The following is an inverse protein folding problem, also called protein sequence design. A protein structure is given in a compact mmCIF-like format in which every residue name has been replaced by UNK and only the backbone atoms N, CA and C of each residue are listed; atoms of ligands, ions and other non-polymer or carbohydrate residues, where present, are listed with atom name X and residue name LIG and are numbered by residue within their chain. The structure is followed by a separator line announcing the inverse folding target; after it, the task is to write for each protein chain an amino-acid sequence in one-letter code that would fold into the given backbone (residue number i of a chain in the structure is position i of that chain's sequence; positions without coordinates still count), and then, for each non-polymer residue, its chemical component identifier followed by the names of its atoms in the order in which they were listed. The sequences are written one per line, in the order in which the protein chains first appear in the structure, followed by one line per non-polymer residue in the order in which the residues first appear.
data_IF_567993915439
#
_entry.id   IF_567993915439
#
_cell.length_a   1.000
_cell.length_b   1.000
_cell.length_c   1.000
_cell.angle_alpha   90.00
_cell.angle_beta   90.00
_cell.angle_gamma   90.00
#
_symmetry.space_group_name_H-M   'P 1'
#
loop_
_entity.id
_entity.type
_entity.pdbx_description
1 polymer ?
#
# COMPACT_ATOMS: atom_id res chain seq x y z
N UNK A 1 -53.65 51.78 -33.73
CA UNK A 1 -52.42 51.80 -32.82
C UNK A 1 -52.35 50.59 -31.61
N UNK A 2 -52.15 48.71 -32.55
CA UNK A 2 -52.40 47.84 -31.56
C UNK A 2 -51.45 46.32 -32.07
N UNK A 3 -51.18 46.94 -33.26
CA UNK A 3 -50.59 45.40 -34.39
C UNK A 3 -48.83 45.45 -33.74
N UNK A 4 -48.35 46.23 -33.76
CA UNK A 4 -46.82 46.71 -33.54
C UNK A 4 -46.55 46.52 -32.03
N UNK A 5 -47.17 46.73 -30.91
CA UNK A 5 -47.16 46.39 -30.06
C UNK A 5 -47.44 45.41 -29.57
N UNK A 6 -48.30 44.58 -30.31
CA UNK A 6 -48.42 43.22 -29.54
C UNK A 6 -47.23 41.99 -30.50
N UNK A 7 -46.62 42.74 -31.21
CA UNK A 7 -45.52 42.12 -32.05
C UNK A 7 -44.12 42.38 -31.35
N UNK A 8 -44.14 43.69 -30.73
CA UNK A 8 -42.79 43.83 -29.88
C UNK A 8 -42.87 43.02 -28.87
N UNK A 9 -43.79 42.90 -28.30
CA UNK A 9 -43.88 42.15 -26.84
C UNK A 9 -44.01 40.83 -27.31
N UNK A 10 -43.98 39.80 -28.36
CA UNK A 10 -44.34 38.68 -28.34
C UNK A 10 -42.77 38.12 -28.86
N UNK A 11 -42.01 39.26 -29.55
CA UNK A 11 -40.66 38.49 -29.74
C UNK A 11 -39.05 39.47 -28.57
N UNK A 12 -39.85 40.08 -27.85
CA UNK A 12 -38.89 39.87 -26.06
C UNK A 12 -39.06 39.26 -24.98
N UNK A 13 -40.27 38.76 -24.88
CA UNK A 13 -40.93 37.24 -24.21
C UNK A 13 -39.85 36.28 -25.16
N UNK A 14 -40.31 36.08 -26.42
CA UNK A 14 -39.29 35.01 -26.62
C UNK A 14 -38.00 34.56 -26.76
N UNK A 15 -37.16 36.10 -26.73
CA UNK A 15 -36.13 35.79 -26.97
C UNK A 15 -35.53 36.46 -25.38
N UNK A 16 -36.62 36.76 -24.20
CA UNK A 16 -35.81 36.29 -22.59
C UNK A 16 -36.30 35.29 -22.31
N UNK A 17 -37.00 34.21 -22.97
CA UNK A 17 -37.75 32.73 -22.25
C UNK A 17 -36.30 31.67 -23.26
N UNK A 18 -35.94 32.06 -24.45
CA UNK A 18 -35.03 31.22 -24.55
C UNK A 18 -33.46 31.84 -24.40
N UNK A 19 -33.05 32.75 -23.76
CA UNK A 19 -31.83 33.31 -22.97
C UNK A 19 -32.15 32.84 -21.30
N UNK A 20 -33.48 32.19 -21.31
CA UNK A 20 -33.58 31.68 -19.85
C UNK A 20 -33.35 30.13 -19.91
N UNK A 21 -33.80 29.52 -21.08
CA UNK A 21 -34.18 28.12 -21.06
C UNK A 21 -32.28 27.67 -21.54
N UNK A 22 -31.96 28.66 -22.62
CA UNK A 22 -30.49 28.04 -22.69
C UNK A 22 -29.17 28.47 -21.25
N UNK A 23 -29.76 29.39 -20.63
CA UNK A 23 -28.97 29.89 -19.39
C UNK A 23 -29.06 28.33 -18.37
N UNK A 24 -30.20 27.89 -18.25
CA UNK A 24 -30.51 26.73 -17.38
C UNK A 24 -29.97 25.54 -18.18
N UNK A 25 -30.11 25.00 -19.35
CA UNK A 25 -29.17 24.01 -19.80
C UNK A 25 -27.88 24.19 -19.75
N UNK A 26 -27.35 25.08 -20.06
CA UNK A 26 -26.05 25.44 -20.03
C UNK A 26 -25.39 25.35 -18.74
N UNK A 27 -25.56 25.48 -17.54
CA UNK A 27 -25.75 25.68 -16.02
C UNK A 27 -25.66 23.92 -15.72
N UNK A 28 -26.69 23.26 -16.03
CA UNK A 28 -26.45 22.13 -16.06
C UNK A 28 -25.44 21.07 -17.00
N UNK A 29 -25.19 21.60 -18.02
CA UNK A 29 -24.19 20.66 -18.66
C UNK A 29 -22.90 20.80 -18.21
N UNK A 30 -22.77 22.13 -17.82
CA UNK A 30 -21.32 23.03 -16.84
C UNK A 30 -20.72 22.21 -15.46
N UNK A 31 -22.37 21.74 -15.07
CA UNK A 31 -22.38 21.08 -13.48
C UNK A 31 -21.67 19.61 -14.21
N UNK A 32 -22.09 18.48 -15.06
CA UNK A 32 -22.21 17.50 -15.55
C UNK A 32 -20.95 17.41 -16.00
N UNK A 33 -19.88 18.27 -16.32
CA UNK A 33 -18.59 18.36 -16.87
C UNK A 33 -18.18 18.62 -16.15
N UNK A 34 -18.44 19.54 -14.93
CA UNK A 34 -17.23 19.73 -13.59
C UNK A 34 -17.55 18.82 -12.71
N UNK A 35 -18.20 17.84 -12.71
CA UNK A 35 -18.51 16.54 -11.92
C UNK A 35 -17.77 15.41 -12.29
N UNK A 36 -17.38 15.80 -13.59
CA UNK A 36 -16.75 14.32 -14.62
C UNK A 36 -15.58 14.81 -14.38
N UNK A 37 -14.83 16.67 -14.69
CA UNK A 37 -13.71 16.91 -14.45
C UNK A 37 -13.25 16.36 -12.93
N UNK A 38 -13.99 16.61 -12.13
CA UNK A 38 -13.54 16.63 -10.44
C UNK A 38 -13.23 15.11 -10.03
N UNK A 39 -14.12 14.04 -10.77
CA UNK A 39 -13.71 12.65 -10.65
C UNK A 39 -12.86 12.37 -11.35
N UNK A 40 -12.44 12.74 -12.40
CA UNK A 40 -11.37 12.07 -13.58
C UNK A 40 -9.72 12.66 -12.40
N UNK A 41 -9.82 14.05 -12.26
CA UNK A 41 -8.96 14.40 -11.22
C UNK A 41 -8.80 13.67 -10.04
N UNK A 42 -9.46 13.47 -8.76
CA UNK A 42 -9.96 12.78 -7.95
C UNK A 42 -9.39 11.32 -8.16
N UNK A 43 -9.07 10.58 -9.22
CA UNK A 43 -9.01 9.61 -9.69
C UNK A 43 -7.40 9.40 -9.76
N UNK A 44 -6.96 10.75 -10.52
CA UNK A 44 -5.43 11.06 -11.02
C UNK A 44 -5.08 10.85 -9.92
N UNK A 45 -5.42 11.91 -8.64
CA UNK A 45 -4.51 12.31 -7.56
C UNK A 45 -4.46 11.35 -6.98
N UNK A 46 -5.72 10.48 -6.45
CA UNK A 46 -5.75 9.01 -5.39
C UNK A 46 -4.48 7.87 -6.11
N UNK A 47 -4.30 8.03 -8.16
CA UNK A 47 -3.28 7.03 -8.32
C UNK A 47 -2.17 7.64 -8.10
N UNK A 48 -1.81 8.98 -8.15
CA UNK A 48 -0.88 9.51 -7.70
C UNK A 48 -0.36 9.18 -6.56
N UNK A 49 -1.21 9.45 -5.69
CA UNK A 49 -0.76 9.23 -3.89
C UNK A 49 -0.26 7.89 -3.76
N UNK A 50 -1.01 6.89 -4.43
CA UNK A 50 -0.58 5.13 -4.38
C UNK A 50 0.39 5.12 -4.70
N UNK A 51 1.04 6.04 -5.88
CA UNK A 51 2.30 5.84 -6.08
C UNK A 51 3.40 6.26 -5.66
N UNK A 52 2.82 7.29 -4.96
CA UNK A 52 4.19 8.25 -3.86
C UNK A 52 4.36 7.04 -2.95
N UNK A 53 2.88 6.78 -2.45
CA UNK A 53 3.20 5.79 -0.98
C UNK A 53 4.22 4.75 -1.49
N UNK A 54 3.86 4.04 -2.32
CA UNK A 54 4.33 2.83 -3.04
C UNK A 54 6.15 2.93 -3.19
N UNK A 55 6.42 4.30 -3.73
CA UNK A 55 7.81 4.79 -3.70
C UNK A 55 8.12 5.09 -2.69
N UNK A 56 7.57 5.88 -1.15
CA UNK A 56 8.16 6.20 0.12
C UNK A 56 8.48 4.87 0.65
N UNK A 57 7.72 3.84 0.70
CA UNK A 57 7.75 2.20 1.09
C UNK A 57 9.39 1.92 0.61
N UNK A 58 9.60 1.83 -0.93
CA UNK A 58 10.84 1.49 -1.46
C UNK A 58 11.94 1.90 -0.98
N UNK A 59 12.23 3.75 -0.57
CA UNK A 59 12.99 4.58 -0.19
C UNK A 59 13.24 4.41 1.30
N UNK A 60 12.13 4.06 1.61
CA UNK A 60 12.63 3.50 2.91
C UNK A 60 13.23 2.35 3.17
N UNK A 61 12.69 1.49 2.25
CA UNK A 61 13.35 -0.02 2.26
C UNK A 61 15.14 0.15 1.92
N UNK A 62 15.20 0.84 0.61
CA UNK A 62 16.42 0.95 0.29
C UNK A 62 17.64 1.78 0.77
N UNK A 63 16.85 2.73 2.04
CA UNK A 63 17.67 3.70 2.50
C UNK A 63 18.70 3.26 3.49
N UNK A 64 19.85 3.48 4.03
CA UNK A 64 21.19 3.21 4.27
C UNK A 64 20.87 2.73 5.51
N UNK A 65 19.92 3.64 6.19
CA UNK A 65 19.43 3.38 8.02
C UNK A 65 18.96 2.25 7.95
N UNK A 66 17.73 1.55 7.15
CA UNK A 66 16.94 1.00 7.19
C UNK A 66 17.55 -0.19 6.68
N UNK A 67 18.32 -0.32 5.83
CA UNK A 67 19.62 -1.58 5.31
C UNK A 67 20.81 -1.65 6.24
N UNK A 68 20.83 -0.96 7.84
CA UNK A 68 21.86 -1.27 8.36
C UNK A 68 20.67 -2.05 9.66
N UNK A 69 19.44 -1.35 9.77
CA UNK A 69 18.66 -2.11 10.76
C UNK A 69 18.19 -3.45 10.35
N UNK A 70 17.91 -3.52 8.98
CA UNK A 70 17.73 -4.69 8.80
C UNK A 70 18.80 -5.93 8.67
N UNK A 71 20.38 -5.27 8.59
CA UNK A 71 21.49 -6.27 8.94
C UNK A 71 21.68 -6.72 10.17
N UNK A 72 21.63 -5.29 11.01
CA UNK A 72 21.59 -5.78 12.42
C UNK A 72 20.36 -6.68 13.24
N UNK A 73 19.38 -6.69 12.67
CA UNK A 73 17.98 -7.65 13.12
C UNK A 73 18.45 -8.89 12.14
N UNK A 74 18.63 -8.82 11.21
CA UNK A 74 19.02 -10.72 10.77
C UNK A 74 20.19 -11.05 11.43
N UNK A 75 21.21 -10.23 12.29
CA UNK A 75 21.78 -10.67 12.84
C UNK A 75 21.89 -11.51 13.88
N UNK A 76 20.75 -10.64 14.68
CA UNK A 76 20.44 -11.20 15.64
C UNK A 76 19.67 -12.12 15.78
N UNK A 77 18.62 -12.14 15.22
CA UNK A 77 17.53 -13.26 14.63
C UNK A 77 18.25 -14.56 14.15
N UNK A 78 19.40 -14.35 13.63
CA UNK A 78 20.29 -15.61 12.88
C UNK A 78 20.99 -16.29 14.27
N UNK A 79 21.43 -15.69 15.23
CA UNK A 79 22.15 -16.34 16.20
C UNK A 79 21.13 -17.12 17.34
N UNK A 80 19.83 -16.46 17.37
CA UNK A 80 18.57 -17.58 18.09
C UNK A 80 17.26 -18.16 16.98
N UNK A 81 17.98 -18.72 15.78
CA UNK A 81 17.24 -19.27 14.90
C UNK A 81 16.61 -20.66 14.66
N UNK A 82 17.38 -20.87 15.49
CA UNK A 82 17.03 -22.34 16.10
C UNK A 82 16.11 -22.10 17.25
N UNK A 83 15.55 -21.28 18.01
CA UNK A 83 14.61 -21.16 18.90
C UNK A 83 13.05 -20.77 18.50
N UNK A 84 12.56 -21.62 19.01
CA UNK A 84 10.81 -21.49 18.38
C UNK A 84 9.88 -20.95 17.95
N UNK A 85 10.13 -19.28 18.98
CA UNK A 85 9.92 -18.35 18.77
C UNK A 85 10.51 -16.70 19.50
N UNK A 86 10.24 -15.86 19.33
CA UNK A 86 10.91 -14.54 19.96
C UNK A 86 11.11 -14.36 21.67
N UNK A 87 9.67 -14.78 22.12
CA UNK A 87 9.07 -14.58 23.43
C UNK A 87 10.67 -15.31 24.66
N UNK A 88 11.18 -15.95 24.19
CA UNK A 88 12.00 -17.33 24.36
C UNK A 88 13.48 -16.03 24.90
N UNK A 89 13.34 -15.34 23.70
CA UNK A 89 15.04 -14.32 24.27
C UNK A 89 14.99 -13.02 24.34
N UNK A 90 13.78 -12.47 23.21
CA UNK A 90 13.07 -10.76 22.85
C UNK A 90 13.58 -10.48 24.85
N UNK A 91 13.10 -10.61 25.55
CA UNK A 91 13.04 -10.02 26.90
C UNK A 91 14.31 -9.65 27.49
N UNK A 92 15.40 -10.54 26.78
CA UNK A 92 16.48 -10.91 27.10
C UNK A 92 17.26 -9.68 26.39
N UNK A 93 16.99 -9.44 25.61
CA UNK A 93 17.71 -8.48 24.95
C UNK A 93 17.82 -6.92 25.24
N UNK A 94 18.99 -5.92 25.06
CA UNK A 94 19.33 -4.83 25.40
C UNK A 94 17.83 -3.89 24.81
N UNK A 95 17.97 -2.84 25.08
CA UNK A 95 17.27 -2.03 23.80
C UNK A 95 17.49 -1.85 22.75
N UNK A 96 19.00 -1.71 22.60
CA UNK A 96 20.06 -1.27 21.39
C UNK A 96 19.58 -2.23 20.48
N UNK A 97 19.30 -3.88 20.85
CA UNK A 97 19.12 -4.78 19.85
C UNK A 97 17.76 -5.14 19.35
N UNK A 98 17.05 -4.45 20.26
CA UNK A 98 15.43 -4.66 20.19
C UNK A 98 14.91 -3.54 18.78
N UNK A 99 15.67 -2.32 18.89
CA UNK A 99 15.43 -1.20 18.12
C UNK A 99 15.45 -2.06 16.93
N UNK A 100 16.29 -2.40 16.01
CA UNK A 100 16.01 -3.21 14.53
C UNK A 100 15.14 -3.95 14.60
N UNK A 101 14.67 -4.98 15.16
CA UNK A 101 13.64 -5.98 14.80
C UNK A 101 12.70 -5.31 14.77
N UNK A 102 12.02 -4.10 16.01
CA UNK A 102 11.24 -3.64 15.92
C UNK A 102 10.47 -2.81 14.47
N UNK A 103 11.66 -2.30 13.71
CA UNK A 103 11.72 -1.46 13.05
C UNK A 103 11.24 -2.18 11.82
N UNK A 104 11.84 -3.35 11.19
CA UNK A 104 11.64 -4.76 10.32
C UNK A 104 10.30 -4.79 10.60
N UNK A 105 9.70 -5.17 11.97
CA UNK A 105 8.15 -5.71 11.85
C UNK A 105 7.48 -4.62 11.78
N UNK A 106 7.89 -3.36 12.31
CA UNK A 106 6.91 -2.09 11.68
C UNK A 106 6.90 -1.39 10.54
N UNK A 107 8.03 -1.96 9.59
CA UNK A 107 7.64 -2.07 8.48
C UNK A 107 6.74 -2.36 7.70
N UNK A 108 6.85 -4.03 7.69
CA UNK A 108 6.05 -4.75 6.94
C UNK A 108 4.23 -4.82 7.77
N UNK A 109 4.37 -4.43 8.84
CA UNK A 109 3.32 -3.83 9.71
C UNK A 109 2.46 -2.94 8.74
N UNK A 110 3.02 -1.36 8.75
CA UNK A 110 2.60 -0.81 7.84
C UNK A 110 2.49 -0.49 6.42
N UNK A 111 3.15 -1.59 5.68
CA UNK A 111 3.05 -1.99 4.34
C UNK A 111 2.03 -2.86 4.36
N UNK A 112 1.43 -3.67 5.12
CA UNK A 112 0.23 -4.58 5.21
C UNK A 112 -1.07 -3.27 5.51
N UNK A 113 -0.73 -2.71 6.06
CA UNK A 113 -1.97 -1.55 6.78
C UNK A 113 -2.06 -1.13 5.52
N UNK A 114 -1.35 -0.87 4.83
CA UNK A 114 -1.22 0.40 3.74
C UNK A 114 -1.88 -0.16 2.37
N UNK A 115 -1.54 -1.39 2.03
CA UNK A 115 -2.20 -2.59 1.26
C UNK A 115 -3.84 -2.35 1.44
N UNK A 116 -4.09 -2.77 2.92
CA UNK A 116 -5.22 -3.31 3.32
C UNK A 116 -6.55 -1.92 3.31
N UNK A 117 -5.88 -0.85 3.14
CA UNK A 117 -6.88 0.31 2.87
C UNK A 117 -6.30 0.53 2.10
N UNK A 118 -6.13 -0.07 1.03
CA UNK A 118 -6.38 0.32 -0.74
C UNK A 118 -5.34 2.06 -1.07
N UNK A 119 -4.52 2.26 -0.10
CA UNK A 119 -3.70 3.52 -0.17
C UNK A 119 -2.50 2.86 -0.84
N UNK A 120 -1.81 2.20 -1.69
CA UNK A 120 -0.88 2.07 -2.07
C UNK A 120 -0.63 1.45 -3.69
N UNK A 121 -0.12 1.79 -4.32
CA UNK A 121 0.33 0.60 -5.74
C UNK A 121 0.46 -0.20 -5.41
N UNK A 122 -0.56 -1.78 -5.94
CA UNK A 122 -0.01 -2.57 -5.26
C UNK A 122 0.48 -3.85 -6.56
N UNK A 123 0.66 -2.60 -7.35
CA UNK A 123 1.64 -3.37 -8.84
C UNK A 123 3.11 -3.37 -8.15
N UNK A 124 3.61 -1.88 -8.25
CA UNK A 124 4.58 -1.06 -7.81
C UNK A 124 5.22 -2.12 -6.49
N UNK A 125 4.70 -2.77 -5.44
CA UNK A 125 4.47 -2.95 -4.22
C UNK A 125 5.51 -5.22 -4.61
N UNK A 126 4.66 -5.61 -5.71
CA UNK A 126 4.39 -6.80 -5.91
C UNK A 126 5.66 -6.93 -6.72
N UNK A 127 5.87 -6.02 -7.43
CA UNK A 127 7.56 -5.89 -8.76
C UNK A 127 8.77 -5.74 -7.55
N UNK A 128 8.46 -4.75 -6.45
CA UNK A 128 9.90 -4.18 -6.49
C UNK A 128 9.90 -4.77 -4.49
N UNK A 129 8.70 -5.34 -4.03
CA UNK A 129 9.12 -5.48 -2.27
C UNK A 129 8.60 -6.97 -1.90
N UNK A 130 7.43 -7.49 -3.32
CA UNK A 130 7.28 -9.07 -2.66
C UNK A 130 8.77 -9.87 -2.57
N UNK A 131 9.53 -9.99 -3.00
CA UNK A 131 10.72 -10.86 -2.93
C UNK A 131 11.30 -10.89 -1.37
N UNK A 132 11.65 -9.68 -1.39
CA UNK A 132 12.27 -9.06 0.40
C UNK A 132 11.09 -9.19 1.18
N UNK A 133 9.97 -9.04 0.91
CA UNK A 133 9.18 -9.74 2.05
C UNK A 133 9.08 -11.32 2.28
N UNK A 134 8.92 -12.04 1.34
CA UNK A 134 8.74 -13.47 1.16
C UNK A 134 10.15 -14.03 1.88
N UNK A 135 11.03 -12.87 1.68
CA UNK A 135 12.99 -13.94 2.21
C UNK A 135 12.54 -13.87 3.93
N UNK A 136 12.11 -12.49 4.02
CA UNK A 136 12.06 -12.21 5.59
C UNK A 136 11.14 -12.97 6.70
N UNK A 137 9.79 -13.40 5.86
CA UNK A 137 8.85 -13.83 6.35
C UNK A 137 9.67 -15.18 6.57
N UNK A 138 9.83 -15.93 5.23
CA UNK A 138 10.14 -17.67 5.32
C UNK A 138 11.36 -17.68 6.14
N UNK A 139 12.05 -16.75 6.14
CA UNK A 139 13.59 -17.07 6.70
C UNK A 139 13.73 -16.65 8.34
N UNK A 140 12.82 -15.95 8.92
CA UNK A 140 12.72 -15.34 10.08
C UNK A 140 11.10 -15.30 10.37
N UNK A 141 10.31 -14.71 9.89
CA UNK A 141 8.97 -13.92 10.95
C UNK A 141 8.08 -14.76 10.89
N UNK A 142 7.89 -16.28 9.96
CA UNK A 142 7.09 -16.84 10.06
C UNK A 142 6.98 -18.06 11.23
N UNK A 143 8.35 -18.43 11.57
CA UNK A 143 8.83 -19.18 12.84
C UNK A 143 9.14 -18.20 14.28
N UNK A 144 9.46 -16.96 14.31
CA UNK A 144 9.88 -16.50 15.24
C UNK A 144 9.05 -15.73 15.78
N UNK A 145 8.54 -14.80 14.93
CA UNK A 145 6.96 -14.18 15.32
C UNK A 145 6.22 -14.59 16.15
N UNK A 146 5.96 -14.21 17.80
CA UNK A 146 4.79 -15.51 18.20
C UNK A 146 3.32 -14.68 18.08
N UNK A 147 3.07 -15.48 18.30
CA UNK A 147 1.06 -15.62 17.82
C UNK A 147 0.34 -15.00 18.91
N UNK A 148 0.61 -14.62 19.86
CA UNK A 148 0.17 -13.19 20.95
C UNK A 148 0.48 -11.89 20.11
N UNK A 149 1.52 -11.94 19.53
CA UNK A 149 2.03 -10.45 18.80
C UNK A 149 1.27 -9.88 17.98
N UNK A 150 0.25 -8.90 18.13
CA UNK A 150 -0.79 -8.39 17.30
C UNK A 150 0.08 -8.40 15.38
N UNK A 151 1.32 -7.91 15.61
CA UNK A 151 2.22 -8.06 13.95
C UNK A 151 2.27 -9.37 13.07
N UNK A 152 1.72 -10.60 14.49
CA UNK A 152 1.85 -11.76 13.83
C UNK A 152 0.63 -11.75 12.84
N UNK A 153 -0.52 -11.12 13.05
CA UNK A 153 -1.61 -11.20 12.37
C UNK A 153 -1.53 -10.37 11.38
N UNK A 154 -1.03 -9.65 11.26
CA UNK A 154 -0.49 -8.07 10.18
C UNK A 154 0.37 -9.57 9.04
N UNK A 155 1.43 -9.93 9.64
CA UNK A 155 2.02 -10.57 8.75
C UNK A 155 1.68 -11.34 8.08
N UNK A 156 0.75 -12.57 8.48
CA UNK A 156 0.05 -13.42 8.23
C UNK A 156 -0.84 -13.19 6.88
N UNK A 157 -1.26 -11.57 7.16
CA UNK A 157 -2.32 -11.18 5.62
C UNK A 157 -1.31 -10.45 4.95
N UNK A 158 -0.27 -10.48 5.04
CA UNK A 158 0.64 -9.72 4.21
C UNK A 158 1.07 -11.13 2.90
N UNK A 159 1.38 -12.13 3.66
CA UNK A 159 2.04 -13.13 2.93
C UNK A 159 0.73 -13.80 2.11
N UNK A 160 -0.43 -14.00 3.47
CA UNK A 160 -1.52 -14.28 2.47
C UNK A 160 -2.01 -13.42 1.24
N UNK A 161 -2.12 -12.17 1.22
CA UNK A 161 -2.37 -11.67 0.17
C UNK A 161 -1.02 -11.39 -1.03
N UNK A 162 -0.16 -11.89 -0.60
CA UNK A 162 1.40 -11.76 -1.79
C UNK A 162 0.82 -13.48 -2.51
N UNK A 163 0.30 -14.24 -1.79
CA UNK A 163 -0.47 -15.30 -2.34
C UNK A 163 -1.50 -15.66 -3.58
N UNK A 164 -2.20 -14.51 -3.13
CA UNK A 164 -2.96 -14.16 -4.10
C UNK A 164 -3.18 -12.94 -5.22
N UNK A 165 -1.92 -12.54 -4.74
CA UNK A 165 -1.54 -11.62 -6.13
C UNK A 165 -0.48 -12.05 -7.04
N UNK A 166 0.65 -12.99 -6.50
CA UNK A 166 1.56 -13.34 -7.56
C UNK A 166 0.89 -14.09 -8.15
N UNK A 167 1.51 -14.54 -9.41
CA UNK A 167 1.70 -16.14 -10.06
C UNK A 167 2.20 -17.08 -8.87
N UNK A 168 1.90 -17.78 -9.23
CA UNK A 168 1.94 -19.09 -8.18
C UNK A 168 2.84 -19.57 -8.41
N UNK A 169 3.67 -20.13 -9.55
CA UNK A 169 4.97 -20.83 -9.78
C UNK A 169 6.08 -19.53 -9.17
N UNK A 170 6.50 -18.13 -9.49
CA UNK A 170 6.65 -17.59 -8.64
C UNK A 170 6.80 -17.35 -7.40
N UNK A 171 5.88 -17.46 -6.57
CA UNK A 171 5.99 -17.44 -5.12
C UNK A 171 6.10 -18.31 -4.55
N UNK A 172 5.85 -19.73 -5.38
CA UNK A 172 6.48 -20.81 -4.42
C UNK A 172 8.05 -20.86 -4.96
N UNK A 173 8.45 -20.60 -5.75
CA UNK A 173 9.89 -20.37 -6.27
C UNK A 173 10.50 -19.39 -5.28
N UNK A 174 10.26 -18.41 -4.87
CA UNK A 174 11.13 -17.17 -4.22
C UNK A 174 10.39 -18.27 -2.38
N UNK A 175 9.50 -18.69 -2.05
CA UNK A 175 8.87 -19.60 -0.63
C UNK A 175 10.40 -20.54 -0.80
N UNK A 176 10.52 -20.92 -1.64
CA UNK A 176 11.75 -22.40 -1.71
C UNK A 176 12.74 -22.05 -1.48
N UNK A 177 13.34 -21.02 -2.07
CA UNK A 177 14.29 -20.12 -1.96
C UNK A 177 14.71 -19.97 -0.67
N UNK A 178 13.67 -19.02 0.17
CA UNK A 178 13.81 -18.52 1.20
C UNK A 178 13.89 -19.82 2.82
N UNK A 179 13.26 -20.84 2.41
CA UNK A 179 13.38 -22.21 3.31
C UNK A 179 14.47 -22.46 3.12
N UNK A 180 15.10 -23.13 2.11
CA UNK A 180 16.22 -23.43 1.70
C UNK A 180 17.68 -22.65 2.52
N UNK A 181 17.48 -21.33 2.28
CA UNK A 181 18.23 -20.41 2.91
C UNK A 181 18.45 -20.15 4.74
N UNK A 182 16.73 -20.25 4.85
CA UNK A 182 16.54 -20.79 6.53
C UNK A 182 17.31 -21.59 7.28
N UNK A 183 17.08 -23.42 6.09
CA UNK A 183 18.09 -24.61 6.42
C UNK A 183 19.35 -24.50 6.53
N UNK A 184 19.80 -23.97 5.70
CA UNK A 184 21.24 -23.76 5.70
C UNK A 184 21.73 -22.79 7.00
N UNK A 185 20.97 -21.65 7.15
CA UNK A 185 21.63 -20.81 8.87
C UNK A 185 21.45 -21.29 9.95
N UNK A 186 20.41 -22.55 9.59
CA UNK A 186 20.15 -23.33 11.28
C UNK A 186 20.99 -24.55 11.07
N UNK A 187 21.52 -24.74 10.23
CA UNK A 187 23.11 -25.91 9.99
C UNK A 187 24.34 -25.25 10.13
N UNK A 188 24.66 -24.04 10.00
CA UNK A 188 25.50 -23.04 10.79
C UNK A 188 25.71 -22.43 11.49
N UNK A 189 24.43 -22.61 12.58
CA UNK A 189 24.46 -22.34 13.81
C UNK A 189 24.21 -23.25 14.47
#
# INVERSE_FOLDING_TARGET
MNAKLMELLTATTFELLSGLIGTIIGAILAYIFAQKQFNIQKETDEQRMQLDTALAFLDEFVSDQFAQDRRRASKILRQHIKEENLDKFYPKLTDEQKQPIIRVLSFFRRLQLTIQFDRIDTQIVLELLSGEFIHWYYVYLKNLVPSNWSTKKHLIKLNDWLVENLDGDEYEYKKKKAEATRKKRIEET
#
